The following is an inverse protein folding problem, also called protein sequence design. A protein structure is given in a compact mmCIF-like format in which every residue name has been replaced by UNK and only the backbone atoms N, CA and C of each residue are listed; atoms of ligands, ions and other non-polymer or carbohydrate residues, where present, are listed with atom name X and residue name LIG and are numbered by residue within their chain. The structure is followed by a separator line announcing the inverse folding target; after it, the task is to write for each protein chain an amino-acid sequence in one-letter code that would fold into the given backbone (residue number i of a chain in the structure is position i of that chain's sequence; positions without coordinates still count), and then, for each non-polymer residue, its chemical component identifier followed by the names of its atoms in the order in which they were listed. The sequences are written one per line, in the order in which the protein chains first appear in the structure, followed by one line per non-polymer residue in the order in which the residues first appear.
data_IF_293368235166
#
_entry.id   IF_293368235166
#
_cell.length_a   1.000
_cell.length_b   1.000
_cell.length_c   1.000
_cell.angle_alpha   90.00
_cell.angle_beta   90.00
_cell.angle_gamma   90.00
#
_symmetry.space_group_name_H-M   'P 1'
#
loop_
_entity.id
_entity.type
_entity.pdbx_description
1 polymer ?
#
# COMPACT_ATOMS: atom_id res chain seq x y z
N UNK A 1 18.95 18.54 7.63
CA UNK A 1 17.92 17.49 6.71
C UNK A 1 17.42 18.62 5.96
N UNK A 2 17.50 18.47 4.12
CA UNK A 2 17.01 19.40 3.74
C UNK A 2 15.59 18.70 3.26
N UNK A 3 14.64 19.56 3.93
CA UNK A 3 13.12 19.52 3.64
C UNK A 3 13.01 19.39 2.28
N UNK A 4 13.28 20.61 1.25
CA UNK A 4 12.73 20.94 -0.14
C UNK A 4 13.59 19.52 -1.33
N UNK A 5 14.27 18.59 -0.24
CA UNK A 5 14.50 17.62 -1.26
C UNK A 5 13.48 16.32 -0.84
N UNK A 6 13.66 16.21 0.11
CA UNK A 6 12.49 14.70 0.70
C UNK A 6 10.79 15.13 0.05
N UNK A 7 10.74 16.92 -0.37
CA UNK A 7 9.06 17.36 -0.89
C UNK A 7 9.38 17.09 -1.89
N UNK A 8 10.34 16.92 -2.51
CA UNK A 8 10.38 16.73 -4.14
C UNK A 8 10.86 15.58 -4.44
N UNK A 9 11.09 14.35 -4.11
CA UNK A 9 11.08 12.80 -4.35
C UNK A 9 9.60 12.76 -3.54
N UNK A 10 8.94 12.94 -2.57
CA UNK A 10 8.17 12.74 -2.03
C UNK A 10 6.58 13.07 -3.15
N UNK A 11 6.90 14.64 -3.83
CA UNK A 11 5.86 14.99 -5.35
C UNK A 11 6.00 14.47 -5.65
N UNK A 12 7.52 13.81 -6.31
CA UNK A 12 7.59 13.28 -7.23
C UNK A 12 6.71 12.26 -7.68
N UNK A 13 7.26 11.16 -6.92
CA UNK A 13 6.66 9.97 -6.53
C UNK A 13 4.95 10.11 -6.36
N UNK A 14 4.34 10.96 -5.56
CA UNK A 14 2.72 11.19 -5.20
C UNK A 14 2.22 11.63 -6.70
N UNK A 15 2.97 12.30 -7.69
CA UNK A 15 2.82 12.91 -8.99
C UNK A 15 2.20 12.15 -10.07
N UNK A 16 3.37 10.93 -9.89
CA UNK A 16 3.56 9.13 -10.66
C UNK A 16 2.27 8.78 -10.86
N UNK A 17 1.69 8.49 -9.60
CA UNK A 17 0.84 7.87 -9.12
C UNK A 17 -0.74 8.82 -9.24
N UNK A 18 -0.66 9.67 -9.28
CA UNK A 18 -1.79 10.48 -9.86
C UNK A 18 -2.50 9.90 -10.90
N UNK A 19 -1.35 10.32 -11.84
CA UNK A 19 -1.13 10.24 -13.53
C UNK A 19 -1.54 8.41 -13.31
N UNK A 20 -1.96 7.35 -12.71
CA UNK A 20 -2.18 6.07 -12.70
C UNK A 20 -2.59 5.57 -11.59
N UNK A 21 -3.67 6.95 -10.83
CA UNK A 21 -4.49 6.77 -10.11
C UNK A 21 -5.89 5.52 -10.38
N UNK A 22 -6.44 5.30 -11.61
CA UNK A 22 -7.12 4.77 -12.30
C UNK A 22 -7.03 3.47 -12.13
N UNK A 23 -5.86 2.58 -12.57
CA UNK A 23 -4.89 1.77 -12.67
C UNK A 23 -4.68 0.96 -11.50
N UNK A 24 -3.92 2.10 -10.70
CA UNK A 24 -3.88 1.44 -8.95
C UNK A 24 -4.80 1.36 -8.16
N UNK A 25 -5.91 1.94 -8.04
CA UNK A 25 -6.97 1.83 -7.38
C UNK A 25 -8.14 0.56 -8.03
N UNK A 26 -8.40 0.68 -9.30
CA UNK A 26 -9.37 -0.13 -9.62
C UNK A 26 -9.12 -1.64 -9.75
N UNK A 27 -7.83 -2.15 -9.89
CA UNK A 27 -7.70 -3.42 -9.71
C UNK A 27 -7.84 -3.91 -8.23
N UNK A 28 -7.20 -3.58 -7.23
CA UNK A 28 -7.60 -4.17 -5.78
C UNK A 28 -8.31 -3.48 -5.43
N UNK A 29 -9.93 -2.86 -6.22
CA UNK A 29 -10.79 -2.23 -5.39
C UNK A 29 -11.52 -3.77 -5.95
N UNK A 30 -11.46 -3.63 -7.31
CA UNK A 30 -12.52 -4.80 -8.21
C UNK A 30 -12.16 -5.99 -7.52
N UNK A 31 -11.14 -7.03 -7.33
CA UNK A 31 -10.44 -7.96 -6.37
C UNK A 31 -10.92 -8.18 -5.25
N UNK A 32 -11.28 -6.90 -4.40
CA UNK A 32 -11.33 -7.31 -2.86
C UNK A 32 -13.03 -7.40 -2.78
N UNK A 33 -13.73 -6.27 -3.93
CA UNK A 33 -15.22 -6.67 -3.82
C UNK A 33 -15.92 -7.95 -4.51
N UNK A 34 -14.57 -8.25 -5.34
CA UNK A 34 -14.86 -10.19 -6.03
C UNK A 34 -14.75 -11.25 -4.92
N UNK A 35 -14.06 -10.76 -3.82
CA UNK A 35 -13.89 -11.72 -2.74
C UNK A 35 -15.06 -11.27 -1.95
N UNK A 36 -15.06 -9.78 -1.49
CA UNK A 36 -16.61 -9.92 -1.06
C UNK A 36 -17.79 -10.80 -1.32
N UNK A 37 -17.87 -10.50 -2.82
CA UNK A 37 -19.17 -11.58 -3.24
C UNK A 37 -19.08 -13.04 -3.28
N UNK A 38 -17.76 -13.52 -3.93
CA UNK A 38 -17.55 -15.17 -3.51
C UNK A 38 -17.72 -15.22 -2.59
N UNK A 39 -16.72 -14.82 -1.33
CA UNK A 39 -16.70 -15.44 -0.08
C UNK A 39 -18.17 -14.64 0.78
N UNK A 40 -18.42 -14.25 0.90
CA UNK A 40 -19.77 -13.75 1.70
C UNK A 40 -20.81 -13.86 1.08
N UNK A 41 -20.71 -14.79 -0.21
CA UNK A 41 -22.18 -15.58 -0.75
C UNK A 41 -21.98 -16.70 -0.43
N UNK A 42 -20.96 -17.86 -0.83
CA UNK A 42 -20.20 -18.59 -0.38
C UNK A 42 -20.08 -19.60 0.95
N UNK A 43 -19.49 -18.80 1.79
CA UNK A 43 -19.07 -19.06 2.83
C UNK A 43 -19.69 -18.55 3.86
N UNK A 44 -20.82 -17.18 3.66
CA UNK A 44 -22.03 -16.70 4.34
C UNK A 44 -23.14 -17.05 4.60
N UNK A 45 -23.13 -17.65 3.38
CA UNK A 45 -24.83 -19.06 3.61
C UNK A 45 -24.66 -20.06 4.28
N UNK A 46 -22.92 -20.39 4.59
CA UNK A 46 -23.08 -21.72 5.54
C UNK A 46 -22.74 -21.16 6.80
N UNK A 47 -21.65 -19.81 7.23
CA UNK A 47 -21.54 -19.80 8.36
C UNK A 47 -21.93 -18.56 8.88
N UNK A 48 -22.96 -18.30 9.37
CA UNK A 48 -23.89 -17.15 9.85
C UNK A 48 -22.82 -15.83 10.39
N UNK A 49 -22.24 -16.36 11.69
CA UNK A 49 -21.27 -15.86 12.15
C UNK A 49 -19.93 -16.23 13.11
N UNK A 50 -19.35 -15.43 13.67
CA UNK A 50 -17.78 -15.99 13.79
C UNK A 50 -17.71 -15.16 14.91
N UNK A 51 -18.03 -15.72 16.43
CA UNK A 51 -17.58 -14.60 17.42
C UNK A 51 -18.73 -13.63 18.08
N UNK A 52 -19.68 -13.78 16.94
CA UNK A 52 -21.31 -12.58 17.27
C UNK A 52 -20.84 -11.82 16.01
N UNK A 53 -19.72 -11.93 15.17
CA UNK A 53 -19.70 -11.13 14.07
C UNK A 53 -19.92 -12.12 12.69
N UNK A 54 -20.48 -10.63 11.67
CA UNK A 54 -20.57 -11.61 10.68
C UNK A 54 -19.80 -12.08 9.85
N UNK A 55 -19.52 -13.19 8.86
CA UNK A 55 -18.56 -14.03 7.90
C UNK A 55 -17.71 -12.79 7.57
N UNK A 56 -18.66 -11.60 6.75
CA UNK A 56 -18.36 -11.17 5.42
C UNK A 56 -17.25 -10.10 6.50
N UNK A 57 -18.14 -9.17 7.14
CA UNK A 57 -17.38 -8.42 8.68
C UNK A 57 -16.14 -8.90 9.14
N UNK A 58 -15.90 -10.03 9.41
CA UNK A 58 -14.46 -10.69 9.95
C UNK A 58 -13.76 -10.57 9.03
N UNK A 59 -14.71 -10.86 7.49
CA UNK A 59 -12.76 -10.93 6.51
C UNK A 59 -12.44 -9.84 6.41
N UNK A 60 -13.21 -8.33 6.46
CA UNK A 60 -12.94 -6.57 5.97
C UNK A 60 -11.51 -6.48 6.37
N UNK A 61 -10.82 -6.70 7.77
CA UNK A 61 -9.77 -5.90 8.29
C UNK A 61 -8.37 -7.22 7.64
N UNK A 62 -8.81 -8.29 6.84
CA UNK A 62 -7.82 -9.23 6.76
C UNK A 62 -7.60 -8.88 5.07
N UNK A 63 -8.94 -8.51 4.26
CA UNK A 63 -8.57 -8.49 3.10
C UNK A 63 -8.30 -6.85 3.01
N UNK A 64 -8.07 -6.32 4.03
CA UNK A 64 -7.77 -4.87 3.92
C UNK A 64 -6.28 -4.71 3.96
N UNK A 65 -5.80 -5.22 5.31
CA UNK A 65 -4.58 -5.14 5.25
C UNK A 65 -3.15 -5.99 4.67
N UNK A 66 -4.04 -7.33 3.54
CA UNK A 66 -3.28 -8.22 3.00
C UNK A 66 -3.02 -7.14 1.63
N UNK A 67 -4.22 -6.10 1.04
CA UNK A 67 -4.25 -5.20 0.11
C UNK A 67 -2.60 -4.33 0.35
N UNK A 68 -3.12 -3.72 1.66
CA UNK A 68 -2.28 -2.14 2.05
C UNK A 68 -0.52 -2.89 2.16
N UNK A 69 -0.30 -4.30 2.95
CA UNK A 69 0.88 -4.69 2.53
C UNK A 69 1.52 -5.20 1.42
N UNK A 70 0.86 -5.82 0.44
CA UNK A 70 1.28 -5.90 -1.22
C UNK A 70 1.53 -4.22 -1.91
N UNK A 71 0.44 -3.57 -1.64
CA UNK A 71 0.71 -2.00 -1.98
C UNK A 71 2.30 -1.45 -1.92
N UNK A 72 2.22 -1.66 -0.63
CA UNK A 72 3.32 -0.97 0.48
C UNK A 72 4.30 -1.56 0.10
N UNK A 73 4.61 -2.82 0.01
CA UNK A 73 5.94 -3.34 -0.70
C UNK A 73 6.48 -3.14 -2.26
N UNK A 74 4.97 -2.74 -3.08
CA UNK A 74 5.23 -3.32 -4.41
C UNK A 74 5.70 -1.38 -4.76
N UNK A 75 4.89 -0.45 -3.98
CA UNK A 75 5.37 0.85 -4.44
C UNK A 75 6.55 1.26 -4.15
N UNK A 76 7.08 0.96 -2.66
CA UNK A 76 8.06 1.38 -2.34
C UNK A 76 9.26 0.81 -3.21
N UNK A 77 9.43 -0.83 -3.69
CA UNK A 77 10.13 -1.42 -4.42
C UNK A 77 10.13 -0.59 -5.69
N UNK A 78 9.10 0.08 -6.63
CA UNK A 78 9.47 0.15 -7.82
C UNK A 78 9.49 1.49 -7.37
N UNK A 79 9.23 2.11 -6.64
CA UNK A 79 9.72 3.74 -6.45
C UNK A 79 11.14 4.08 -6.32
N UNK A 80 12.23 2.97 -5.93
CA UNK A 80 13.90 3.13 -6.23
C UNK A 80 14.22 2.51 -6.89
N UNK A 81 13.52 1.16 -7.41
CA UNK A 81 14.29 0.66 -8.51
C UNK A 81 13.91 1.51 -10.03
N UNK A 82 13.13 1.96 -10.36
CA UNK A 82 12.83 2.43 -11.55
C UNK A 82 13.86 3.39 -12.22
N UNK A 83 14.17 4.31 -10.92
CA UNK A 83 15.13 5.61 -11.52
C UNK A 83 16.51 4.64 -11.46
N UNK A 84 16.94 3.40 -10.80
CA UNK A 84 18.14 2.62 -10.81
C UNK A 84 17.87 2.29 -12.49
N UNK A 85 16.64 1.43 -12.76
CA UNK A 85 16.35 0.49 -14.15
C UNK A 85 16.48 1.74 -15.55
N UNK A 86 15.92 3.49 -15.06
CA UNK A 86 16.09 4.22 -16.09
C UNK A 86 17.32 5.04 -16.34
N UNK A 87 18.61 4.54 -15.35
CA UNK A 87 19.96 5.69 -14.94
C UNK A 87 19.43 7.05 -14.42
N UNK A 88 18.22 6.80 -14.41
CA UNK A 88 18.19 8.46 -13.67
C UNK A 88 18.29 8.82 -12.32
N UNK A 89 18.84 7.55 -11.33
CA UNK A 89 19.22 7.29 -9.72
C UNK A 89 20.95 8.05 -9.77
N UNK A 90 21.40 8.65 -10.80
CA UNK A 90 22.66 8.79 -10.73
C UNK A 90 22.41 10.11 -10.49
N UNK A 91 21.41 11.17 -11.24
CA UNK A 91 20.93 12.51 -10.82
C UNK A 91 20.35 12.74 -9.13
N UNK A 92 19.90 11.73 -8.54
CA UNK A 92 19.68 11.81 -7.23
C UNK A 92 21.05 11.79 -6.87
N UNK A 93 22.08 10.49 -6.63
CA UNK A 93 23.44 10.38 -6.29
C UNK A 93 24.24 11.59 -6.46
N UNK A 94 24.16 12.37 -7.67
CA UNK A 94 24.88 13.32 -7.46
C UNK A 94 23.86 14.74 -6.97
N UNK A 95 23.16 14.62 -6.67
CA UNK A 95 22.38 15.97 -6.02
C UNK A 95 22.88 16.01 -4.28
N UNK A 96 22.60 17.18 -3.40
CA UNK A 96 23.03 17.14 -2.09
C UNK A 96 22.06 16.83 -1.46
N UNK A 97 22.00 15.72 -1.71
CA UNK A 97 21.00 14.73 -0.98
C UNK A 97 20.85 13.32 0.05
N UNK A 98 20.72 13.35 1.21
CA UNK A 98 21.47 12.69 1.94
C UNK A 98 20.58 11.14 1.87
N UNK A 99 21.37 9.60 2.18
CA UNK A 99 20.18 8.92 2.35
C UNK A 99 19.20 8.56 2.89
N UNK A 100 19.43 9.28 4.11
CA UNK A 100 18.10 9.67 4.95
C UNK A 100 17.30 10.29 4.52
N UNK A 101 17.25 11.45 3.51
CA UNK A 101 16.08 12.10 3.10
C UNK A 101 15.91 11.58 1.66
N UNK A 102 15.73 10.87 1.23
CA UNK A 102 15.99 9.54 -0.50
C UNK A 102 15.05 8.62 0.35
N UNK A 103 15.17 8.11 1.42
CA UNK A 103 14.30 7.02 2.40
C UNK A 103 12.98 7.51 2.62
N UNK A 104 12.95 8.53 3.65
CA UNK A 104 11.93 9.37 4.02
C UNK A 104 11.21 9.65 2.73
N UNK A 105 11.75 10.46 1.90
CA UNK A 105 10.57 10.54 0.73
C UNK A 105 10.03 9.60 -0.40
N UNK A 106 10.82 8.39 -1.00
CA UNK A 106 10.32 7.33 -1.36
C UNK A 106 9.31 6.47 -0.09
N UNK A 107 10.06 6.53 1.14
CA UNK A 107 9.27 5.53 1.83
C UNK A 107 7.75 6.24 2.01
N UNK A 108 7.76 7.55 2.53
CA UNK A 108 6.84 8.00 2.80
C UNK A 108 5.65 8.68 2.34
N UNK A 109 6.21 8.17 0.38
CA UNK A 109 5.06 8.49 -0.56
C UNK A 109 4.35 7.07 -0.60
N UNK A 110 5.13 6.35 -0.43
CA UNK A 110 4.57 4.44 -0.68
C UNK A 110 3.87 4.08 0.61
N UNK A 111 4.44 4.83 2.04
CA UNK A 111 3.51 4.85 2.72
C UNK A 111 1.94 5.52 2.92
N UNK A 112 1.89 6.88 2.08
CA UNK A 112 0.65 7.78 2.09
C UNK A 112 -0.42 7.23 0.95
N UNK A 113 0.49 6.58 -0.06
CA UNK A 113 -0.51 5.60 -1.24
C UNK A 113 -1.04 4.58 -0.62
N UNK A 114 -0.69 3.70 0.11
CA UNK A 114 -0.96 2.15 0.64
C UNK A 114 -2.10 2.86 1.89
N UNK A 115 -2.04 3.31 2.14
CA UNK A 115 -3.32 4.24 3.65
C UNK A 115 -4.25 4.40 2.84
N UNK A 116 -3.75 5.44 1.97
CA UNK A 116 -4.87 5.71 1.10
C UNK A 116 -5.98 4.90 0.04
N UNK A 117 -5.14 4.04 -0.01
CA UNK A 117 -5.79 2.71 -0.71
C UNK A 117 -6.29 1.81 0.43
N UNK A 118 -5.66 1.44 1.57
CA UNK A 118 -6.84 0.52 2.57
C UNK A 118 -7.81 1.55 3.04
N UNK A 119 -7.96 2.90 2.78
CA UNK A 119 -9.29 3.69 3.49
C UNK A 119 -9.97 3.67 2.33
N UNK A 120 -9.97 3.30 0.75
CA UNK A 120 -10.44 3.48 -0.23
C UNK A 120 -11.67 1.75 0.11
N UNK A 121 -10.59 0.87 0.22
CA UNK A 121 -10.83 -0.46 0.29
C UNK A 121 -11.89 -0.34 1.71
N UNK A 122 -11.60 0.27 2.81
CA UNK A 122 -12.73 -0.21 3.72
C UNK A 122 -13.97 0.33 3.95
N UNK A 123 -13.79 2.01 2.82
CA UNK A 123 -15.30 2.32 1.87
C UNK A 123 -16.09 1.32 1.21
N UNK A 124 -15.40 1.13 0.15
CA UNK A 124 -15.82 -0.18 -0.64
C UNK A 124 -16.43 -1.54 0.08
N UNK A 125 -15.38 -2.02 1.29
CA UNK A 125 -15.73 -3.46 2.04
C UNK A 125 -17.92 -2.57 2.47
N UNK A 126 -17.81 -1.24 2.90
CA UNK A 126 -18.93 -0.96 3.60
C UNK A 126 -19.96 -1.03 2.85
N UNK A 127 -19.83 -1.36 1.32
CA UNK A 127 -21.08 -1.28 0.32
C UNK A 127 -21.87 -2.67 0.52
N UNK A 128 -20.82 -3.51 0.77
CA UNK A 128 -21.27 -5.28 0.73
C UNK A 128 -21.77 -5.61 2.32
N UNK A 129 -21.06 -5.50 3.03
CA UNK A 129 -21.18 -5.53 4.43
C UNK A 129 -21.06 -4.79 5.50
N UNK A 130 -22.39 -4.37 6.33
CA UNK A 130 -22.74 -4.09 7.37
C UNK A 130 -21.63 -4.28 8.71
N UNK A 131 -20.59 -3.36 8.99
CA UNK A 131 -19.94 -3.58 9.76
C UNK A 131 -19.19 -2.12 10.92
N UNK A 132 -18.89 -2.23 12.24
CA UNK A 132 -18.62 -1.30 12.91
C UNK A 132 -17.15 -1.06 13.75
N UNK A 133 -16.59 0.00 13.60
CA UNK A 133 -14.94 -0.38 13.83
C UNK A 133 -15.09 0.53 15.82
N UNK A 134 -14.39 -0.60 16.36
CA UNK A 134 -14.84 0.07 18.04
C UNK A 134 -13.75 0.74 18.40
N UNK A 135 -12.73 0.42 17.57
CA UNK A 135 -11.48 1.04 17.59
C UNK A 135 -10.49 2.12 16.97
N UNK A 136 -11.09 3.08 16.43
CA UNK A 136 -10.69 3.97 15.14
C UNK A 136 -9.43 3.91 15.34
N UNK A 137 -8.71 4.57 16.41
CA UNK A 137 -7.76 4.98 16.40
C UNK A 137 -6.38 4.24 16.47
N UNK A 138 -7.01 2.86 17.18
CA UNK A 138 -5.95 1.50 17.07
C UNK A 138 -6.11 0.99 15.53
N UNK A 139 -7.35 0.64 14.63
CA UNK A 139 -7.29 0.76 13.39
C UNK A 139 -5.92 1.59 12.81
N UNK A 140 -6.12 2.86 12.81
CA UNK A 140 -5.22 4.22 12.16
C UNK A 140 -4.10 3.51 12.59
N UNK A 141 -3.47 3.49 13.70
CA UNK A 141 -1.92 3.42 14.05
C UNK A 141 -1.40 1.66 13.28
N UNK A 142 -2.37 1.26 13.62
CA UNK A 142 -1.95 -0.22 12.92
C UNK A 142 -1.77 -0.54 11.51
N UNK A 143 -2.48 0.73 10.58
CA UNK A 143 -2.66 0.80 8.92
C UNK A 143 -1.40 1.98 8.84
N UNK A 144 -0.98 2.11 9.69
CA UNK A 144 0.01 3.36 9.46
C UNK A 144 1.42 2.30 10.00
N UNK A 145 1.24 2.03 11.06
CA UNK A 145 3.14 0.99 11.37
C UNK A 145 3.01 -0.21 10.23
N UNK A 146 1.89 -1.08 9.58
CA UNK A 146 2.16 -2.03 8.89
C UNK A 146 2.88 -0.89 7.55
N UNK A 147 1.87 -0.17 7.02
CA UNK A 147 2.01 0.47 5.89
C UNK A 147 3.78 0.93 5.53
N UNK A 148 4.08 1.48 6.62
CA UNK A 148 5.67 1.75 6.94
C UNK A 148 6.60 0.78 6.79
N UNK A 149 6.53 -0.17 7.81
CA UNK A 149 6.72 -1.46 8.00
C UNK A 149 7.48 -1.70 6.40
N UNK A 150 6.03 -2.03 5.91
CA UNK A 150 6.45 -2.94 4.53
C UNK A 150 6.60 -2.36 3.25
N UNK A 151 7.07 -1.01 3.54
CA UNK A 151 7.17 0.24 2.75
C UNK A 151 8.67 0.18 2.41
N UNK A 152 9.52 0.27 4.00
CA UNK A 152 10.88 0.30 4.34
C UNK A 152 11.24 -0.93 3.69
N UNK A 153 10.62 -2.31 4.25
CA UNK A 153 11.21 -3.56 3.29
C UNK A 153 10.95 -3.52 1.65
N UNK A 154 10.04 -3.02 1.28
CA UNK A 154 10.15 -3.05 0.04
C UNK A 154 11.06 -1.37 -0.83
N UNK A 155 11.19 -1.02 0.02
CA UNK A 155 12.58 0.28 -0.16
C UNK A 155 14.00 -0.58 -0.26
N UNK A 156 14.15 -1.44 0.81
CA UNK A 156 15.17 -2.52 0.82
C UNK A 156 15.12 -3.36 -0.32
N UNK A 157 14.01 -4.21 -0.85
CA UNK A 157 14.24 -5.04 -1.87
C UNK A 157 14.06 -4.41 -3.17
N UNK A 158 13.82 -3.09 -3.36
CA UNK A 158 14.36 -2.30 -4.69
C UNK A 158 15.61 -1.58 -4.52
N UNK A 159 16.24 -1.20 -3.53
CA UNK A 159 17.83 -1.15 -3.79
C UNK A 159 18.00 -2.01 -3.78
N UNK A 160 17.69 -3.45 -3.36
CA UNK A 160 19.13 -4.70 -3.54
C UNK A 160 18.72 -5.59 -5.37
N UNK A 161 17.59 -5.15 -5.48
CA UNK A 161 16.97 -5.67 -6.82
C UNK A 161 17.98 -5.47 -8.33
N UNK A 162 18.23 -6.29 -8.98
CA UNK A 162 19.19 -6.13 -10.00
C UNK A 162 18.82 -6.47 -11.40
N UNK A 163 17.07 -6.75 -11.17
CA UNK A 163 16.22 -7.09 -12.43
C UNK A 163 14.93 -7.21 -12.15
N UNK A 164 13.50 -7.14 -13.02
CA UNK A 164 12.60 -6.94 -12.75
C UNK A 164 11.74 -8.24 -11.87
N UNK A 165 12.96 -9.69 -11.79
CA UNK A 165 12.73 -10.63 -11.56
C UNK A 165 13.08 -11.02 -10.06
N UNK A 166 13.67 -10.12 -9.53
CA UNK A 166 14.19 -10.06 -8.31
C UNK A 166 12.89 -9.11 -7.27
N UNK A 167 12.34 -8.45 -8.17
CA UNK A 167 11.24 -7.66 -7.64
C UNK A 167 9.61 -8.37 -7.35
N UNK A 168 9.43 -9.27 -8.58
CA UNK A 168 8.50 -10.15 -8.49
C UNK A 168 8.68 -11.55 -7.57
N UNK A 169 9.54 -11.68 -6.37
CA UNK A 169 9.69 -12.45 -5.58
C UNK A 169 8.35 -11.88 -4.33
N UNK A 170 8.32 -10.63 -4.19
CA UNK A 170 7.57 -10.09 -3.11
C UNK A 170 6.39 -9.76 -4.07
#
# INVERSE_FOLDING_TARGET
MNRYAIQAIYAFEMNRWFRTLGQSILAPVISTSLYFVVFGSAIGSRMASIGGVSYGAFIVPGLMMLSVLTESLSNASFGIYMPKWAGTIYELLSAPVSWVESVIGYVGAACTKSVLLGLIILITARLFVPFNIAHPVWMAAFLILTSLTFSLFGFIIGVWADGFEKLQIV
#
